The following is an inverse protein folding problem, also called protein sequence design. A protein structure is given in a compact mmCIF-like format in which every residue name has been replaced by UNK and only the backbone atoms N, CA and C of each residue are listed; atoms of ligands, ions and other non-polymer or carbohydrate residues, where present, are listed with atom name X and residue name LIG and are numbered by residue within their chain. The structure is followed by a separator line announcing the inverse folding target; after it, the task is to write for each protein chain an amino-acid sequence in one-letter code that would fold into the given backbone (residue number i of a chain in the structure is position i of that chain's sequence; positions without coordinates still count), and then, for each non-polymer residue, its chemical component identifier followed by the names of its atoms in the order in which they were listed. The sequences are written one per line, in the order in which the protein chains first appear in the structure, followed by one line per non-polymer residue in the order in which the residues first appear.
data_IF_123083520140
#
_entry.id   IF_123083520140
#
_cell.length_a   1.000
_cell.length_b   1.000
_cell.length_c   1.000
_cell.angle_alpha   90.00
_cell.angle_beta   90.00
_cell.angle_gamma   90.00
#
_symmetry.space_group_name_H-M   'P 1'
#
loop_
_entity.id
_entity.type
_entity.pdbx_description
1 polymer ?
#
# COMPACT_ATOMS: atom_id res chain seq x y z
N UNK A 1 10.37 -17.32 -15.18
CA UNK A 1 10.83 -16.69 -14.27
C UNK A 1 9.55 -16.94 -13.60
N UNK A 2 10.13 -18.24 -12.39
CA UNK A 2 9.69 -19.38 -11.59
C UNK A 2 8.24 -18.33 -10.64
N UNK A 3 7.42 -19.11 -10.53
CA UNK A 3 6.28 -18.18 -10.42
C UNK A 3 6.21 -18.17 -8.66
N UNK A 4 5.97 -17.17 -8.20
CA UNK A 4 5.67 -17.25 -7.27
C UNK A 4 5.70 -17.81 -5.95
N UNK A 5 6.17 -18.46 -4.99
CA UNK A 5 5.96 -19.15 -4.02
C UNK A 5 5.40 -18.54 -3.34
N UNK A 6 4.16 -18.89 -2.72
CA UNK A 6 3.23 -18.23 -1.25
C UNK A 6 3.57 -18.79 -0.49
N UNK A 7 4.66 -19.16 0.27
CA UNK A 7 4.72 -19.84 1.20
C UNK A 7 3.71 -19.28 2.61
N UNK A 8 2.82 -20.27 2.64
CA UNK A 8 1.97 -20.13 4.07
C UNK A 8 1.68 -19.32 4.64
N UNK A 9 1.20 -17.99 3.63
CA UNK A 9 0.43 -16.52 4.33
C UNK A 9 -0.21 -17.01 5.68
N UNK A 10 0.59 -16.90 6.70
CA UNK A 10 -0.53 -16.83 7.99
C UNK A 10 -1.44 -16.16 7.73
N UNK A 11 -3.06 -17.22 8.54
CA UNK A 11 -4.17 -16.74 8.31
C UNK A 11 -4.37 -15.57 8.33
N UNK A 12 -3.94 -14.99 8.89
CA UNK A 12 -3.77 -13.54 9.66
C UNK A 12 -2.95 -12.27 8.74
N UNK A 13 -2.16 -12.53 7.75
CA UNK A 13 -1.27 -11.36 7.28
C UNK A 13 -2.23 -11.14 5.83
N UNK A 14 -2.28 -10.14 5.95
CA UNK A 14 -2.91 -9.35 4.56
C UNK A 14 -1.51 -8.75 3.84
N UNK A 15 -1.46 -8.81 2.37
CA UNK A 15 -0.78 -7.91 1.90
C UNK A 15 -1.75 -7.11 0.43
N UNK A 16 -1.50 -6.05 0.60
CA UNK A 16 -1.87 -4.91 -0.75
C UNK A 16 -0.86 -4.67 -1.53
N UNK A 17 -1.67 -5.15 -3.05
CA UNK A 17 -0.24 -3.94 -4.06
C UNK A 17 -1.37 -3.31 -4.84
N UNK A 18 -1.09 -2.05 -4.67
CA UNK A 18 -1.60 -0.88 -5.60
C UNK A 18 -1.17 -0.21 -6.78
N UNK A 19 -1.34 -0.20 -7.84
CA UNK A 19 -0.70 0.70 -9.07
C UNK A 19 -2.02 2.15 -8.68
N UNK A 20 -0.81 3.37 -8.47
CA UNK A 20 -0.83 4.09 -8.34
C UNK A 20 -0.14 5.54 -9.61
N UNK A 21 -0.77 6.13 -10.36
CA UNK A 21 -0.18 7.27 -11.55
C UNK A 21 0.09 8.30 -10.48
N UNK A 22 1.36 8.31 -9.80
CA UNK A 22 1.26 9.17 -9.11
C UNK A 22 3.24 9.33 -8.92
N UNK A 23 4.52 10.14 -8.89
CA UNK A 23 5.59 9.91 -8.10
C UNK A 23 5.29 9.45 -7.45
N UNK A 24 6.57 8.68 -6.73
CA UNK A 24 6.78 7.77 -5.37
C UNK A 24 7.11 8.75 -4.40
N UNK A 25 7.53 9.82 -4.75
CA UNK A 25 7.37 10.97 -3.47
C UNK A 25 5.71 11.50 -3.08
N UNK A 26 5.32 11.60 -3.67
CA UNK A 26 3.51 12.17 -3.53
C UNK A 26 2.95 10.95 -2.69
N UNK A 27 3.67 9.55 -3.13
CA UNK A 27 2.77 8.54 -2.85
C UNK A 27 3.51 8.41 -1.11
N UNK A 28 4.60 8.80 -0.92
CA UNK A 28 5.05 8.36 0.33
C UNK A 28 4.64 9.56 0.86
N UNK A 29 4.68 10.73 0.55
CA UNK A 29 3.72 12.10 1.38
C UNK A 29 2.76 12.09 1.56
N UNK A 30 1.62 10.86 1.19
CA UNK A 30 0.10 10.88 1.27
C UNK A 30 -0.05 9.75 2.77
N UNK A 31 1.29 9.13 3.14
CA UNK A 31 1.17 8.24 3.83
C UNK A 31 2.13 8.50 5.29
N UNK A 32 3.01 9.39 5.28
CA UNK A 32 3.96 10.37 6.72
C UNK A 32 3.78 11.19 6.55
N UNK A 33 2.83 12.44 5.86
CA UNK A 33 2.27 13.86 6.01
C UNK A 33 0.96 13.46 7.09
N UNK A 34 0.36 14.20 8.14
CA UNK A 34 -0.60 13.70 9.20
C UNK A 34 -2.21 14.08 8.40
N UNK A 35 -1.34 15.34 7.81
CA UNK A 35 -2.92 16.03 7.15
C UNK A 35 -3.20 15.11 6.25
N UNK A 36 -2.65 14.31 5.05
CA UNK A 36 -2.75 13.80 4.28
C UNK A 36 -3.24 12.57 4.12
N UNK A 37 -2.68 11.79 5.80
CA UNK A 37 -2.83 10.25 5.65
C UNK A 37 -4.77 9.80 5.55
N UNK A 38 -5.11 11.22 6.42
CA UNK A 38 -6.72 11.29 6.74
C UNK A 38 -7.38 11.16 5.25
N UNK A 39 -6.55 11.96 4.43
CA UNK A 39 -7.53 11.83 3.29
C UNK A 39 -7.09 10.71 2.01
N UNK A 40 -6.02 10.34 2.21
CA UNK A 40 -5.71 9.10 1.33
C UNK A 40 -5.92 7.72 2.02
N UNK A 41 -6.34 7.13 3.17
CA UNK A 41 -6.44 6.18 3.75
C UNK A 41 -7.71 6.15 4.95
N UNK A 42 -8.73 6.96 4.87
CA UNK A 42 -9.75 7.04 4.88
C UNK A 42 -11.05 7.05 4.08
N UNK A 43 -12.14 6.60 4.17
CA UNK A 43 -13.55 7.34 3.75
C UNK A 43 -13.56 8.56 3.33
N UNK A 44 -13.93 9.15 2.14
CA UNK A 44 -14.68 10.72 1.98
C UNK A 44 -15.68 10.95 3.01
#
# INVERSE_FOLDING_TARGET
MPDTENTTADSRELVITRHIAAPREKVYRAWTDPELIVQWFTPP
#
